data_IF_555216828928
#
_entry.id   IF_555216828928
#
_cell.length_a   1.000
_cell.length_b   1.000
_cell.length_c   1.000
_cell.angle_alpha   90.00
_cell.angle_beta   90.00
_cell.angle_gamma   90.00
#
_symmetry.space_group_name_H-M   'P 1'
#
loop_
_entity.id
_entity.type
_entity.pdbx_description
1 polymer ?
#
# COMPACT_ATOMS: atom_id res chain seq x y z
N UNK A 1 12.51 -7.67 1.30
CA UNK A 1 11.90 -7.54 0.08
C UNK A 1 10.13 -7.80 0.90
N UNK A 2 9.07 -7.23 0.28
CA UNK A 2 8.00 -6.37 0.41
C UNK A 2 6.85 -6.70 0.21
N UNK A 3 6.05 -6.87 1.22
CA UNK A 3 4.27 -8.02 1.24
C UNK A 3 3.76 -7.93 -0.37
N UNK A 4 4.01 -7.24 -1.43
CA UNK A 4 3.73 -6.89 -2.51
C UNK A 4 4.34 -8.23 -3.58
N UNK A 5 5.31 -8.30 -3.22
CA UNK A 5 6.20 -9.39 -3.80
C UNK A 5 6.21 -10.45 -3.14
N UNK A 6 5.32 -10.84 -2.52
CA UNK A 6 4.82 -12.27 -1.44
C UNK A 6 3.39 -12.10 -1.93
N UNK A 7 2.61 -11.40 -1.88
CA UNK A 7 1.03 -11.41 -2.93
C UNK A 7 1.16 -11.47 -4.09
N UNK A 8 1.71 -11.47 -4.99
CA UNK A 8 2.64 -11.82 -6.44
C UNK A 8 2.70 -13.70 -6.23
N UNK A 9 3.40 -14.22 -5.52
CA UNK A 9 4.00 -15.33 -5.55
C UNK A 9 3.37 -16.40 -5.54
N UNK A 10 1.52 -16.19 -5.48
CA UNK A 10 0.32 -17.36 -6.02
C UNK A 10 -0.33 -17.78 -5.03
N UNK A 11 -0.76 -18.70 -4.97
CA UNK A 11 -2.25 -19.17 -4.20
C UNK A 11 -2.16 -19.28 -2.73
N UNK A 12 -1.23 -18.64 -2.09
CA UNK A 12 -1.23 -18.26 -0.61
C UNK A 12 -1.42 -16.75 -0.45
N UNK A 13 -1.25 -16.26 -1.01
CA UNK A 13 -1.61 -14.72 -1.22
C UNK A 13 -2.92 -14.02 -0.80
N UNK A 14 -4.07 -14.94 -0.50
CA UNK A 14 -5.58 -14.59 -0.54
C UNK A 14 -6.01 -13.80 0.60
N UNK A 15 -7.17 -13.58 0.08
CA UNK A 15 -8.15 -12.01 1.18
C UNK A 15 -7.57 -12.02 2.83
N UNK A 16 -7.24 -13.58 3.09
CA UNK A 16 -7.22 -13.22 4.71
C UNK A 16 -5.83 -12.29 5.15
N UNK A 17 -4.27 -12.37 3.97
CA UNK A 17 -3.58 -11.45 4.62
C UNK A 17 -4.24 -9.67 4.74
N UNK A 18 -4.91 -9.92 3.27
CA UNK A 18 -5.49 -8.55 3.22
C UNK A 18 -6.47 -7.73 4.72
N UNK A 19 -7.02 -8.85 5.12
CA UNK A 19 -7.73 -8.63 6.47
C UNK A 19 -6.63 -8.44 7.55
N UNK A 20 -5.65 -9.12 7.60
CA UNK A 20 -4.51 -9.24 8.48
C UNK A 20 -4.05 -7.80 8.41
N UNK A 21 -3.67 -7.43 7.31
CA UNK A 21 -2.84 -5.85 6.84
C UNK A 21 -4.16 -5.15 7.49
N UNK A 22 -5.63 -5.23 7.00
CA UNK A 22 -6.24 -4.22 7.58
C UNK A 22 -6.10 -3.96 9.03
N UNK A 23 -6.58 -5.13 9.65
CA UNK A 23 -6.38 -5.07 11.49
C UNK A 23 -5.29 -4.62 11.66
N UNK A 24 -3.76 -5.03 11.50
CA UNK A 24 -2.38 -3.98 11.68
C UNK A 24 -2.75 -2.64 11.14
N UNK A 25 -2.91 -2.36 10.38
CA UNK A 25 -3.16 -0.67 9.71
C UNK A 25 -4.20 0.02 10.88
N UNK A 26 -4.78 -0.39 11.25
CA UNK A 26 -6.44 -0.31 12.09
C UNK A 26 -5.55 -0.01 13.61
N UNK A 27 -4.82 -1.03 14.04
CA UNK A 27 -4.05 -0.97 15.71
C UNK A 27 -3.00 0.42 15.26
N UNK A 28 -2.48 -0.01 14.09
CA UNK A 28 -1.19 1.34 13.99
C UNK A 28 -1.81 2.44 13.98
N UNK A 29 -3.20 2.86 13.31
CA UNK A 29 -3.91 3.99 13.60
C UNK A 29 -4.30 4.34 15.21
N UNK A 30 -4.66 3.61 15.55
CA UNK A 30 -5.22 3.78 16.87
C UNK A 30 -3.78 4.21 17.95
N UNK A 31 -2.86 3.42 18.11
CA UNK A 31 -1.73 3.79 18.61
C UNK A 31 -1.27 4.65 18.28
N UNK A 32 -1.40 5.42 16.86
CA UNK A 32 -0.75 6.71 16.52
C UNK A 32 -1.53 8.06 17.06
N UNK A 33 -2.87 7.56 17.12
CA UNK A 33 -3.60 8.68 17.41
C UNK A 33 -3.20 10.10 17.37
N UNK A 34 -3.20 11.05 18.71
CA UNK A 34 -2.81 12.54 18.89
C UNK A 34 -1.38 12.75 19.02
N UNK A 35 -0.06 11.98 18.85
CA UNK A 35 0.92 12.05 19.17
C UNK A 35 1.12 12.08 17.48
N UNK A 36 1.08 11.39 17.17
CA UNK A 36 1.78 10.96 15.48
C UNK A 36 0.24 11.09 14.27
N UNK A 37 -0.46 12.12 14.21
CA UNK A 37 -1.17 12.69 13.34
C UNK A 37 -0.80 12.09 11.86
N UNK A 38 0.24 11.97 10.88
CA UNK A 38 0.36 11.78 10.11
C UNK A 38 0.85 10.25 9.46
N UNK A 39 0.82 9.66 10.42
CA UNK A 39 1.12 7.99 10.57
C UNK A 39 -0.44 7.52 11.14
N UNK A 40 -1.22 8.17 12.08
CA UNK A 40 -2.74 7.77 12.13
C UNK A 40 -3.20 7.97 10.49
N UNK A 41 -2.67 9.30 9.46
CA UNK A 41 -3.64 9.32 8.18
C UNK A 41 -3.14 8.55 7.62
N UNK A 42 -1.96 7.98 7.80
CA UNK A 42 -0.85 6.43 6.75
C UNK A 42 -2.05 5.59 6.97
N UNK A 43 -2.19 5.48 8.23
CA UNK A 43 -3.03 3.96 8.39
C UNK A 43 -4.52 3.88 7.91
N UNK A 44 -4.83 4.95 8.03
CA UNK A 44 -6.15 4.91 7.75
C UNK A 44 -6.42 4.68 6.03
N UNK A 45 -5.30 5.24 5.14
CA UNK A 45 -5.00 4.92 4.00
C UNK A 45 -4.78 3.71 3.74
N UNK A 46 -3.93 3.26 4.23
CA UNK A 46 -3.44 1.55 4.77
C UNK A 46 -4.70 0.34 4.45
N UNK A 47 -5.72 1.12 5.56
CA UNK A 47 -6.79 0.18 5.52
C UNK A 47 -7.89 0.07 4.37
N UNK A 48 -8.03 0.77 3.19
CA UNK A 48 -8.97 1.13 2.66
C UNK A 48 -7.72 0.64 1.01
N UNK A 49 -6.65 -0.10 0.90
CA UNK A 49 -5.87 -0.66 -0.26
C UNK A 49 -5.10 -1.86 0.49
N UNK A 50 -4.81 -2.55 -0.85
CA UNK A 50 -4.61 -4.07 -0.96
C UNK A 50 -3.33 -4.01 -1.68
N UNK A 51 -2.65 -5.27 -1.23
CA UNK A 51 -1.19 -4.93 -2.04
C UNK A 51 -1.16 -5.48 -3.18
N UNK A 52 -2.15 -5.46 -4.29
CA UNK A 52 -2.40 -5.56 -5.59
C UNK A 52 -2.84 -4.08 -5.73
N UNK A 53 -3.42 -3.45 -5.40
CA UNK A 53 -4.17 -1.84 -5.69
C UNK A 53 -2.71 -0.95 -5.19
N UNK A 54 -2.23 -1.15 -4.73
CA UNK A 54 -0.77 -0.45 -4.12
C UNK A 54 0.61 -0.55 -5.15
N UNK A 55 0.48 -1.78 -5.49
CA UNK A 55 1.32 -2.19 -7.09
C UNK A 55 0.85 -2.04 -8.36
N UNK A 56 -0.16 -2.47 -8.21
CA UNK A 56 -1.09 -1.36 -9.95
C UNK A 56 -0.69 0.04 -9.16
N UNK A 57 -0.95 0.71 -8.61
CA UNK A 57 -0.75 2.34 -8.19
C UNK A 57 0.41 2.86 -8.80
N UNK A 58 1.59 1.90 -7.93
CA UNK A 58 3.02 1.55 -8.10
C UNK A 58 3.47 1.76 -9.48
N UNK A 59 3.06 0.69 -10.42
CA UNK A 59 2.93 0.89 -11.26
C UNK A 59 2.73 2.16 -12.50
N UNK A 60 1.69 2.82 -12.48
CA UNK A 60 1.19 3.66 -12.61
C UNK A 60 2.17 5.12 -12.95
N UNK A 61 2.20 4.99 -11.31
CA UNK A 61 3.44 6.56 -11.38
C UNK A 61 4.63 6.37 -12.04
N UNK A 62 4.96 4.93 -11.79
CA UNK A 62 6.54 4.47 -12.79
C UNK A 62 6.42 5.17 -14.04
N UNK A 63 5.25 4.52 -14.48
CA UNK A 63 5.21 4.84 -16.35
C UNK A 63 4.80 6.27 -16.37
N UNK A 64 4.07 6.36 -15.59
CA UNK A 64 4.00 8.14 -15.68
C UNK A 64 4.58 9.17 -15.63
N UNK A 65 6.13 8.59 -14.80
CA UNK A 65 7.26 9.34 -14.58
C UNK A 65 8.57 9.23 -15.91
N UNK A 66 8.22 7.98 -16.18
CA UNK A 66 8.92 7.71 -17.59
C UNK A 66 7.88 8.35 -18.88
N UNK A 67 7.07 8.34 -18.78
CA UNK A 67 6.10 9.26 -20.03
C UNK A 67 6.54 10.78 -19.95
N UNK A 68 6.37 11.34 -18.69
CA UNK A 68 7.05 12.47 -18.32
C UNK A 68 8.50 13.08 -19.19
N UNK A 69 9.21 12.31 -18.29
CA UNK A 69 10.78 12.22 -19.15
C UNK A 69 10.87 12.18 -20.28
N UNK A 70 10.08 11.70 -20.87
CA UNK A 70 10.33 11.00 -22.37
C UNK A 70 9.84 12.27 -23.14
N UNK A 71 8.78 13.30 -22.53
CA UNK A 71 8.39 14.05 -23.24
C UNK A 71 8.74 15.62 -22.89
N UNK A 72 10.47 15.54 -22.48
CA UNK A 72 10.66 16.73 -21.76
C UNK A 72 12.23 16.81 -23.49
N UNK A 73 12.39 15.89 -23.87
CA UNK A 73 13.32 15.92 -25.00
C UNK A 73 12.73 16.10 -26.07
#
# INVERSE_FOLDING_TARGET
>A
MGSAQVELAGPLAGSDRDREQIAVAARIGRLADAEHPHIAALAQASQRSTARADFERGLHILLTGIEILGSRR
#
